data_IF_500616817914
#
_entry.id   IF_500616817914
#
_cell.length_a   1.000
_cell.length_b   1.000
_cell.length_c   1.000
_cell.angle_alpha   90.00
_cell.angle_beta   90.00
_cell.angle_gamma   90.00
#
_symmetry.space_group_name_H-M   'P 1'
#
loop_
_entity.id
_entity.type
_entity.pdbx_description
1 polymer ?
#
# COMPACT_ATOMS: atom_id res chain seq x y z
N UNK A 1 -47.96 15.90 3.47
CA UNK A 1 -46.93 16.14 4.98
C UNK A 1 -46.27 15.43 5.50
N UNK A 2 -46.65 13.89 5.43
CA UNK A 2 -45.30 13.06 6.29
C UNK A 2 -44.18 12.60 5.65
N UNK A 3 -44.48 12.31 3.82
CA UNK A 3 -43.61 12.13 3.17
C UNK A 3 -42.25 12.90 3.42
N UNK A 4 -42.14 14.03 3.76
CA UNK A 4 -41.53 15.28 3.44
C UNK A 4 -41.08 15.09 5.20
N UNK A 5 -41.36 14.91 5.92
CA UNK A 5 -41.07 14.87 7.32
C UNK A 5 -40.05 13.34 7.68
N UNK A 6 -40.54 12.02 6.73
CA UNK A 6 -39.80 10.59 6.72
C UNK A 6 -38.70 10.91 6.16
N UNK A 7 -38.83 11.68 5.04
CA UNK A 7 -37.64 12.09 4.16
C UNK A 7 -36.64 13.12 5.11
N UNK A 8 -36.77 13.87 5.82
CA UNK A 8 -35.93 14.82 7.11
C UNK A 8 -34.78 14.22 7.98
N UNK A 9 -35.89 12.90 8.35
CA UNK A 9 -35.45 11.89 9.39
C UNK A 9 -34.27 10.90 9.13
N UNK A 10 -34.84 10.47 7.85
CA UNK A 10 -33.79 9.66 7.31
C UNK A 10 -32.74 10.59 6.70
N UNK A 11 -32.55 12.00 6.57
CA UNK A 11 -31.48 12.39 6.05
C UNK A 11 -30.74 12.78 7.03
N UNK A 12 -31.81 12.93 8.57
CA UNK A 12 -30.48 13.66 9.42
C UNK A 12 -30.12 12.68 10.18
N UNK A 13 -30.51 11.14 9.89
CA UNK A 13 -29.75 9.89 10.52
C UNK A 13 -28.50 9.58 9.90
N UNK A 14 -28.53 9.57 8.48
CA UNK A 14 -27.04 9.69 7.34
C UNK A 14 -26.30 10.82 8.24
N UNK A 15 -26.76 11.54 8.63
CA UNK A 15 -25.38 13.03 8.61
C UNK A 15 -25.12 12.75 10.22
N UNK A 16 -25.83 11.50 11.41
CA UNK A 16 -25.06 11.37 12.26
C UNK A 16 -24.20 10.17 12.51
N UNK A 17 -24.64 9.15 11.29
CA UNK A 17 -23.30 8.38 11.09
C UNK A 17 -22.07 8.91 10.63
N UNK A 18 -22.10 10.28 9.97
CA UNK A 18 -21.07 10.57 9.65
C UNK A 18 -20.18 10.80 10.44
N UNK A 19 -19.95 11.06 11.76
CA UNK A 19 -19.24 11.52 13.18
C UNK A 19 -18.81 10.37 13.91
N UNK A 20 -18.53 8.92 13.34
CA UNK A 20 -17.76 8.45 14.10
C UNK A 20 -16.91 8.23 13.40
N UNK A 21 -15.50 9.69 13.28
CA UNK A 21 -14.43 9.56 13.36
C UNK A 21 -13.71 8.63 15.36
N UNK A 22 -13.91 7.87 14.77
CA UNK A 22 -12.51 7.39 16.40
C UNK A 22 -11.40 7.89 16.15
N UNK A 23 -11.44 9.13 16.60
CA UNK A 23 -9.87 9.50 17.02
C UNK A 23 -9.29 9.24 18.56
N UNK A 24 -8.83 7.26 17.94
CA UNK A 24 -7.89 7.17 19.14
C UNK A 24 -6.94 8.41 18.98
N UNK A 25 -7.13 9.19 20.29
CA UNK A 25 -5.69 9.53 20.72
C UNK A 25 -4.83 8.62 21.27
N UNK A 26 -4.13 8.09 20.72
CA UNK A 26 -3.45 7.04 21.04
C UNK A 26 -2.10 8.22 22.28
N UNK A 27 -2.61 8.14 23.22
CA UNK A 27 -2.08 8.78 24.66
C UNK A 27 -0.85 8.19 24.96
N UNK A 28 0.05 8.62 24.16
CA UNK A 28 1.65 8.22 24.27
C UNK A 28 2.17 8.57 25.51
N UNK A 29 1.61 9.35 26.28
CA UNK A 29 2.40 9.43 27.88
C UNK A 29 2.70 8.28 28.40
N UNK A 30 3.19 7.82 28.59
CA UNK A 30 3.73 6.53 29.36
C UNK A 30 3.99 5.10 28.98
N UNK A 31 3.65 5.25 27.18
CA UNK A 31 5.03 4.41 26.54
C UNK A 31 6.22 4.00 27.02
N UNK A 32 6.97 3.30 27.79
CA UNK A 32 8.29 3.43 27.61
C UNK A 32 8.70 2.61 26.44
N UNK A 33 9.29 3.16 25.53
CA UNK A 33 9.90 2.77 24.05
C UNK A 33 10.60 1.42 24.82
N UNK A 34 9.87 0.30 24.19
CA UNK A 34 10.60 -1.04 24.58
C UNK A 34 12.02 -0.85 23.40
N UNK A 35 13.32 -1.13 23.90
CA UNK A 35 13.83 -0.97 22.79
C UNK A 35 13.81 -2.19 21.95
N UNK A 36 13.42 -1.49 20.78
CA UNK A 36 13.73 -2.69 19.22
C UNK A 36 14.52 -3.71 19.07
N UNK A 37 14.30 -4.65 19.75
CA UNK A 37 15.37 -5.75 19.64
C UNK A 37 16.32 -5.63 18.02
N UNK A 38 17.53 -4.94 17.73
CA UNK A 38 18.17 -5.56 16.59
C UNK A 38 17.87 -6.55 15.81
N UNK A 39 16.91 -6.20 14.52
CA UNK A 39 16.83 -7.22 13.44
C UNK A 39 17.92 -7.63 13.12
N UNK A 40 18.34 -8.89 13.43
CA UNK A 40 19.60 -9.23 12.48
C UNK A 40 19.36 -9.67 10.75
N UNK A 41 20.30 -9.75 10.25
CA UNK A 41 19.64 -10.17 8.73
C UNK A 41 19.49 -11.55 8.50
N UNK A 42 19.97 -12.81 9.58
CA UNK A 42 19.51 -13.93 9.62
C UNK A 42 18.16 -14.34 10.50
N UNK A 43 17.86 -13.38 10.97
CA UNK A 43 16.28 -13.42 11.91
C UNK A 43 15.59 -13.17 10.42
N UNK A 44 15.49 -12.73 9.77
CA UNK A 44 14.88 -12.49 8.62
C UNK A 44 14.25 -13.45 7.96
N UNK A 45 12.58 -13.20 7.82
CA UNK A 45 11.51 -14.15 7.01
C UNK A 45 11.91 -14.03 5.29
N UNK A 46 13.29 -13.15 4.68
CA UNK A 46 13.42 -12.77 3.43
C UNK A 46 14.36 -12.73 2.92
N UNK A 47 15.22 -13.02 2.15
CA UNK A 47 16.34 -12.43 1.71
C UNK A 47 16.65 -11.70 0.05
N UNK A 48 17.80 -11.35 0.02
CA UNK A 48 17.94 -10.85 -1.43
C UNK A 48 17.57 -11.59 -2.37
N UNK A 49 17.87 -11.54 -4.03
CA UNK A 49 17.65 -12.14 -4.88
C UNK A 49 15.79 -12.98 -4.95
N UNK A 50 14.85 -12.54 -3.85
CA UNK A 50 13.85 -13.24 -3.81
C UNK A 50 13.24 -12.30 -5.09
N UNK A 51 12.32 -12.76 -5.65
CA UNK A 51 10.93 -12.47 -6.63
C UNK A 51 9.86 -13.35 -6.24
N UNK A 52 8.72 -12.41 -6.31
CA UNK A 52 7.29 -12.69 -6.31
C UNK A 52 6.60 -12.54 -7.18
N UNK A 53 5.83 -12.65 -8.07
CA UNK A 53 5.24 -13.01 -9.35
C UNK A 53 3.65 -13.27 -8.66
N UNK A 54 2.78 -12.48 -8.65
CA UNK A 54 1.34 -12.34 -8.55
C UNK A 54 0.32 -12.18 -10.24
N UNK A 55 -0.54 -12.93 -10.00
CA UNK A 55 -1.96 -12.47 -10.57
C UNK A 55 -2.88 -12.31 -10.14
N UNK A 56 -3.54 -10.93 -10.67
CA UNK A 56 -4.27 -10.56 -9.81
C UNK A 56 -5.60 -11.05 -10.93
N UNK A 57 -6.55 -11.43 -9.86
CA UNK A 57 -7.62 -11.80 -10.50
C UNK A 57 -9.34 -11.79 -9.78
N UNK A 58 -9.96 -11.77 -10.59
CA UNK A 58 -10.80 -10.74 -10.31
C UNK A 58 -12.43 -11.99 -10.15
N UNK A 59 -13.27 -11.72 -9.66
CA UNK A 59 -15.00 -12.94 -9.57
C UNK A 59 -15.57 -11.86 -9.21
N UNK A 60 -16.62 -11.65 -10.24
CA UNK A 60 -17.90 -11.52 -9.66
C UNK A 60 -18.86 -11.61 -10.24
N UNK A 61 -19.96 -12.42 -9.66
CA UNK A 61 -20.88 -12.58 -10.76
C UNK A 61 -20.57 -13.73 -11.78
N UNK A 62 -21.58 -13.44 -13.40
CA UNK A 62 -20.40 -14.19 -14.67
C UNK A 62 -18.74 -13.76 -14.85
N UNK A 63 -18.32 -12.74 -14.52
CA UNK A 63 -17.06 -12.21 -14.70
C UNK A 63 -16.09 -12.89 -13.42
N UNK A 64 -15.04 -13.65 -14.59
CA UNK A 64 -14.04 -14.42 -13.84
C UNK A 64 -12.75 -14.46 -14.93
N UNK A 65 -11.81 -13.53 -14.40
CA UNK A 65 -10.96 -13.09 -15.32
C UNK A 65 -9.63 -12.32 -14.56
N UNK A 66 -8.65 -12.67 -14.71
CA UNK A 66 -6.92 -11.96 -14.64
C UNK A 66 -6.93 -10.74 -14.85
N UNK A 67 -7.44 -9.65 -14.12
CA UNK A 67 -7.45 -8.35 -14.30
C UNK A 67 -5.58 -7.36 -14.41
N UNK A 68 -4.87 -7.78 -13.55
CA UNK A 68 -3.25 -7.59 -13.64
C UNK A 68 -2.14 -8.65 -13.31
N UNK A 69 -1.38 -8.07 -13.27
CA UNK A 69 0.19 -8.75 -12.56
C UNK A 69 0.65 -7.34 -11.90
N UNK A 70 1.48 -8.58 -10.94
CA UNK A 70 2.57 -8.00 -10.08
C UNK A 70 3.58 -8.30 -9.46
N UNK A 71 4.95 -7.94 -9.62
CA UNK A 71 6.04 -8.08 -9.32
C UNK A 71 6.67 -7.56 -8.04
N UNK A 72 7.07 -8.06 -7.18
CA UNK A 72 7.68 -7.89 -5.95
C UNK A 72 9.22 -8.17 -6.35
N UNK A 73 10.01 -7.61 -5.86
CA UNK A 73 11.49 -8.16 -5.73
C UNK A 73 12.21 -7.45 -4.81
N UNK A 74 13.70 -8.20 -4.74
CA UNK A 74 14.22 -8.05 -3.16
C UNK A 74 15.40 -8.12 -3.29
N UNK A 75 16.21 -6.71 -3.66
CA UNK A 75 17.52 -6.69 -4.12
C UNK A 75 18.52 -6.30 -2.78
N UNK A 76 19.74 -6.48 -2.96
CA UNK A 76 21.05 -6.02 -1.99
C UNK A 76 21.51 -5.01 -2.62
N UNK A 77 22.49 -3.81 -1.97
CA UNK A 77 23.62 -2.77 -2.61
C UNK A 77 23.67 -2.14 -1.75
N UNK A 78 24.64 -1.01 -1.56
CA UNK A 78 24.97 -0.01 -1.08
C UNK A 78 24.02 1.36 -1.13
N UNK A 79 23.32 2.11 -0.63
CA UNK A 79 23.07 2.92 -0.97
C UNK A 79 23.28 4.01 0.13
N UNK A 80 24.08 5.35 -0.26
CA UNK A 80 24.46 6.33 0.74
C UNK A 80 25.54 5.74 1.99
N UNK A 81 26.48 4.66 1.44
CA UNK A 81 27.83 4.16 2.39
C UNK A 81 26.58 3.47 3.35
N UNK A 82 25.28 2.71 3.70
CA UNK A 82 24.25 1.71 4.32
C UNK A 82 24.59 0.59 3.30
N UNK A 83 25.04 -0.82 3.93
CA UNK A 83 24.05 -1.82 3.50
C UNK A 83 22.84 -1.55 3.18
N UNK A 84 22.04 -1.98 2.53
CA UNK A 84 20.72 -1.54 2.11
C UNK A 84 20.28 -2.74 1.25
N UNK A 85 18.85 -2.80 1.60
CA UNK A 85 18.00 -3.77 0.51
C UNK A 85 17.42 -3.06 -0.12
N UNK A 86 16.85 -2.90 -1.35
CA UNK A 86 16.10 -2.56 -2.62
C UNK A 86 14.44 -3.37 -2.62
N UNK A 87 13.34 -2.84 -2.40
CA UNK A 87 12.55 -3.94 -2.41
C UNK A 87 11.81 -2.69 -3.56
N UNK A 88 11.52 -3.90 -5.02
CA UNK A 88 10.61 -2.82 -5.87
C UNK A 88 9.65 -4.03 -6.23
N UNK A 89 8.50 -3.40 -6.26
CA UNK A 89 7.05 -3.56 -6.57
C UNK A 89 6.68 -2.66 -7.86
N UNK A 90 6.47 -3.96 -8.79
CA UNK A 90 5.78 -3.26 -10.54
C UNK A 90 4.46 -4.11 -10.26
N UNK A 91 3.46 -3.31 -10.61
CA UNK A 91 1.82 -3.58 -10.96
C UNK A 91 1.10 -2.46 -12.32
N UNK A 92 0.71 -3.53 -12.89
CA UNK A 92 -0.02 -3.47 -14.09
C UNK A 92 -1.19 -4.30 -14.67
N UNK A 93 -2.20 -3.55 -15.03
CA UNK A 93 -3.31 -3.94 -15.69
C UNK A 93 -3.28 -4.93 -17.11
N UNK A 94 -3.87 -5.67 -17.50
CA UNK A 94 -4.19 -6.56 -18.59
C UNK A 94 -4.30 -6.01 -19.87
N UNK A 95 -3.91 -6.22 -20.97
CA UNK A 95 -3.94 -5.45 -21.97
C UNK A 95 -5.51 -5.21 -22.26
N UNK A 96 -6.69 -6.06 -22.05
CA UNK A 96 -8.15 -6.01 -21.86
C UNK A 96 -8.68 -4.98 -20.82
N UNK A 97 -8.26 -5.23 -19.25
CA UNK A 97 -8.33 -3.93 -18.77
C UNK A 97 -7.73 -2.77 -18.87
N UNK A 98 -6.92 -2.53 -19.88
CA UNK A 98 -6.65 -1.07 -19.98
C UNK A 98 -7.14 -0.15 -20.76
N UNK A 99 -8.41 -1.09 -21.47
CA UNK A 99 -9.34 0.02 -22.33
C UNK A 99 -10.62 0.13 -21.33
N UNK A 100 -10.24 0.37 -20.38
CA UNK A 100 -11.42 0.47 -19.19
C UNK A 100 -10.71 0.96 -18.17
N UNK A 101 -9.86 0.86 -17.59
CA UNK A 101 -9.06 1.38 -16.35
C UNK A 101 -7.68 0.54 -16.54
N UNK A 102 -6.37 1.59 -17.26
CA UNK A 102 -5.65 1.55 -16.91
C UNK A 102 -4.71 1.77 -15.70
N UNK A 103 -3.64 1.03 -15.56
CA UNK A 103 -2.69 0.56 -13.75
C UNK A 103 -1.55 0.36 -14.26
N UNK A 104 -0.53 1.03 -13.99
CA UNK A 104 0.52 1.25 -14.11
C UNK A 104 1.82 1.97 -12.77
N UNK A 105 1.80 0.87 -11.57
CA UNK A 105 2.72 1.17 -10.20
C UNK A 105 4.25 0.47 -10.31
N UNK A 106 4.81 1.98 -9.69
CA UNK A 106 6.13 1.14 -9.99
C UNK A 106 6.49 2.38 -8.46
N UNK A 107 6.69 1.33 -7.40
CA UNK A 107 7.27 1.25 -5.70
C UNK A 107 8.63 1.16 -6.05
N UNK A 108 9.62 2.15 -5.08
CA UNK A 108 10.69 1.65 -4.86
C UNK A 108 11.09 1.98 -3.16
N UNK A 109 11.55 0.94 -2.45
CA UNK A 109 11.63 0.91 -1.11
C UNK A 109 13.60 0.84 -0.91
N UNK A 110 13.59 1.60 -0.60
CA UNK A 110 15.27 1.36 0.61
C UNK A 110 15.29 1.62 1.67
N UNK A 111 15.61 0.25 2.36
CA UNK A 111 16.27 0.69 3.40
C UNK A 111 17.35 -0.55 4.06
N UNK A 112 17.86 -0.49 5.49
CA UNK A 112 18.70 -1.31 6.12
C UNK A 112 19.10 -2.24 6.22
N UNK A 113 19.72 -3.39 5.91
CA UNK A 113 19.55 -4.81 6.48
C UNK A 113 19.86 -4.51 8.01
N UNK A 114 20.88 -3.55 8.51
CA UNK A 114 20.59 -3.53 10.20
C UNK A 114 19.40 -2.83 10.68
N UNK A 115 18.34 -3.58 11.36
CA UNK A 115 17.18 -3.11 11.72
C UNK A 115 16.24 -2.59 11.01
N UNK A 116 16.42 -2.83 9.71
CA UNK A 116 15.16 -2.53 8.67
C UNK A 116 14.87 -0.85 8.59
N UNK A 117 15.93 0.22 8.96
CA UNK A 117 15.28 1.72 9.38
C UNK A 117 14.99 2.14 7.73
N UNK A 118 14.34 2.80 7.32
CA UNK A 118 14.09 3.14 5.81
C UNK A 118 15.29 4.37 5.65
N UNK A 119 15.70 4.35 4.07
CA UNK A 119 16.66 5.21 3.80
C UNK A 119 16.03 6.09 2.76
N UNK A 120 15.06 5.68 1.57
CA UNK A 120 14.22 6.11 0.79
C UNK A 120 12.97 5.48 0.19
N UNK A 121 12.10 6.09 -0.24
CA UNK A 121 10.89 6.07 -0.71
C UNK A 121 10.60 6.17 -2.38
N UNK A 122 10.55 5.97 -3.26
CA UNK A 122 9.94 6.61 -4.57
C UNK A 122 8.72 5.87 -5.30
N UNK A 123 7.96 6.37 -5.57
CA UNK A 123 6.27 6.08 -6.16
C UNK A 123 6.41 6.80 -7.53
N UNK A 124 5.93 5.74 -8.73
CA UNK A 124 5.08 6.25 -10.17
C UNK A 124 4.01 5.06 -9.81
N UNK A 125 2.98 6.29 -10.58
CA UNK A 125 1.36 5.67 -10.19
C UNK A 125 0.96 6.60 -11.22
N UNK A 126 0.02 5.45 -12.23
CA UNK A 126 -0.31 5.90 -13.21
C UNK A 126 -2.14 5.61 -12.97
N UNK A 127 -3.11 5.95 -12.68
CA UNK A 127 -4.23 5.44 -12.34
C UNK A 127 -5.90 5.82 -13.19
N UNK A 128 -5.71 5.14 -14.43
CA UNK A 128 -6.90 5.59 -15.17
C UNK A 128 -6.44 7.20 -15.63
N UNK A 129 -5.78 7.95 -15.54
CA UNK A 129 -5.43 9.13 -16.19
C UNK A 129 -4.58 10.11 -14.88
N UNK A 130 -5.01 9.44 -13.42
CA UNK A 130 -3.93 10.23 -12.64
C UNK A 130 -2.86 9.70 -12.59
N UNK A 131 -1.96 11.06 -12.56
CA UNK A 131 -0.26 10.56 -12.95
C UNK A 131 0.29 10.93 -10.96
N UNK A 132 1.26 10.23 -10.26
CA UNK A 132 1.89 10.75 -9.09
C UNK A 132 3.10 10.44 -8.90
N UNK A 133 3.99 10.74 -8.99
CA UNK A 133 5.50 10.85 -8.69
C UNK A 133 6.25 11.42 -7.62
N UNK A 134 6.53 10.30 -6.81
CA UNK A 134 6.47 10.92 -5.23
C UNK A 134 8.22 10.19 -4.85
N UNK A 135 9.19 10.70 -4.02
CA UNK A 135 10.13 10.96 -3.57
C UNK A 135 10.33 11.37 -2.43
N UNK A 136 10.23 10.28 -1.13
CA UNK A 136 10.55 10.54 0.46
C UNK A 136 12.01 10.41 0.64
#
# INVERSE_FOLDING_TARGET
MNIIRNLIVLLCMCLTFSQLHAQENLDLKGTSCVPVMAVTEDALAFKAGERMDFVLHYEWGAVNTDVGYATVTLDSLTYNGHKAFLCSAYGKTTRMFDLFFKVREDFKSWFTRDGLRPLKFTRDTYEGGYEAKNTY
#
